data_IF_808916264570
#
_entry.id   IF_808916264570
#
_cell.length_a   1.000
_cell.length_b   1.000
_cell.length_c   1.000
_cell.angle_alpha   90.00
_cell.angle_beta   90.00
_cell.angle_gamma   90.00
#
_symmetry.space_group_name_H-M   'P 1'
#
loop_
_entity.id
_entity.type
_entity.pdbx_description
1 polymer ?
#
# COMPACT_ATOMS: atom_id res chain seq x y z
N UNK A 1 3.38 -11.78 -6.78
CA UNK A 1 2.05 -11.27 -6.76
C UNK A 1 1.02 -12.48 -7.14
N UNK A 2 0.94 -13.22 -7.81
CA UNK A 2 -0.05 -13.71 -8.38
C UNK A 2 -0.32 -15.49 -7.50
N UNK A 3 0.57 -15.26 -6.54
CA UNK A 3 0.39 -16.36 -5.21
C UNK A 3 0.30 -15.58 -4.33
N UNK A 4 -0.02 -14.59 -4.20
CA UNK A 4 -0.31 -13.84 -2.95
C UNK A 4 -2.30 -13.55 -3.47
N UNK A 5 -2.39 -12.89 -4.78
CA UNK A 5 -3.75 -12.28 -5.13
C UNK A 5 -4.14 -13.52 -6.16
N UNK A 6 -5.60 -13.82 -6.01
CA UNK A 6 -6.61 -14.52 -6.99
C UNK A 6 -7.23 -13.19 -7.48
N UNK A 7 -7.82 -13.68 -9.14
CA UNK A 7 -8.50 -12.80 -9.65
C UNK A 7 -8.14 -11.76 -10.09
N UNK A 8 -6.35 -11.38 -10.33
CA UNK A 8 -5.84 -10.43 -10.67
C UNK A 8 -6.43 -9.72 -12.19
N UNK A 9 -7.05 -8.69 -11.82
CA UNK A 9 -7.39 -7.58 -13.06
C UNK A 9 -6.12 -6.54 -13.46
N UNK A 10 -5.89 -6.21 -14.25
CA UNK A 10 -4.66 -5.08 -14.18
C UNK A 10 -5.75 -3.78 -15.39
N UNK A 11 -6.54 -3.01 -15.16
CA UNK A 11 -7.10 -2.14 -16.11
C UNK A 11 -5.90 -1.14 -16.45
N UNK A 12 -6.05 -0.97 -17.60
CA UNK A 12 -4.44 0.37 -17.69
C UNK A 12 -5.65 1.64 -17.60
N UNK A 13 -5.19 2.71 -16.84
CA UNK A 13 -5.77 3.54 -16.81
C UNK A 13 -5.82 4.61 -17.78
N UNK A 14 -3.87 4.78 -17.89
CA UNK A 14 -3.52 5.86 -19.12
C UNK A 14 -2.26 5.23 -19.51
N UNK A 15 -2.15 4.94 -20.90
CA UNK A 15 -0.66 4.89 -21.20
C UNK A 15 -0.34 6.43 -22.36
N UNK A 16 0.99 6.64 -21.62
CA UNK A 16 1.63 7.90 -22.82
C UNK A 16 3.15 7.21 -23.71
N UNK A 17 3.29 7.58 -24.61
CA UNK A 17 4.21 7.65 -25.72
C UNK A 17 5.39 8.40 -25.44
N UNK A 18 6.80 8.45 -24.88
CA UNK A 18 7.26 9.73 -25.42
C UNK A 18 9.07 9.12 -25.80
N UNK A 19 8.98 9.60 -27.17
CA UNK A 19 10.40 9.24 -27.32
C UNK A 19 10.87 7.52 -27.62
N UNK A 20 11.21 7.29 -27.09
CA UNK A 20 11.91 5.72 -26.77
C UNK A 20 10.99 5.05 -25.51
N UNK A 21 10.13 6.02 -24.75
CA UNK A 21 9.76 5.45 -23.71
C UNK A 21 7.91 5.44 -23.65
N UNK A 22 7.27 4.63 -22.71
CA UNK A 22 6.23 3.64 -22.51
C UNK A 22 5.95 4.22 -21.38
N UNK A 23 4.58 4.79 -20.57
CA UNK A 23 4.60 4.86 -19.56
C UNK A 23 3.52 5.17 -19.27
N UNK A 24 3.07 3.58 -18.50
CA UNK A 24 1.69 2.75 -18.12
C UNK A 24 1.36 3.28 -16.48
N UNK A 25 -0.22 3.88 -16.53
CA UNK A 25 -0.38 3.92 -15.24
C UNK A 25 -1.74 2.56 -15.06
N UNK A 26 -1.78 1.66 -14.46
CA UNK A 26 -2.74 0.64 -14.41
C UNK A 26 -3.25 0.67 -12.62
N UNK A 27 -4.39 -0.05 -12.94
CA UNK A 27 -4.64 -0.38 -11.18
C UNK A 27 -4.42 -1.54 -11.51
N UNK A 28 -4.32 -2.58 -10.06
CA UNK A 28 -4.14 -3.76 -9.36
C UNK A 28 -5.50 -4.32 -8.63
N UNK A 29 -6.13 -4.82 -9.19
CA UNK A 29 -7.50 -5.31 -8.55
C UNK A 29 -7.71 -7.14 -8.31
N UNK A 30 -7.72 -7.51 -7.26
CA UNK A 30 -8.00 -8.83 -6.88
C UNK A 30 -8.59 -8.97 -5.35
N UNK A 31 -8.27 -10.14 -4.98
CA UNK A 31 -8.28 -10.80 -3.46
C UNK A 31 -7.22 -11.69 -2.86
N UNK A 32 -6.79 -10.98 -1.68
CA UNK A 32 -5.57 -11.43 -1.01
C UNK A 32 -5.90 -13.05 -0.54
N UNK A 33 -5.97 -13.80 -1.23
CA UNK A 33 -5.77 -15.48 -0.85
C UNK A 33 -4.68 -15.94 -0.27
N UNK A 34 -3.23 -15.76 -0.69
CA UNK A 34 -2.65 -16.23 -0.71
C UNK A 34 -1.07 -15.34 0.35
N UNK A 35 -0.04 -16.01 1.01
CA UNK A 35 0.41 -15.44 1.70
C UNK A 35 1.15 -14.29 1.06
N UNK A 36 1.23 -12.74 1.93
CA UNK A 36 2.13 -12.31 0.72
C UNK A 36 3.27 -11.36 1.60
N UNK A 37 4.32 -11.60 1.03
CA UNK A 37 6.17 -11.64 1.79
C UNK A 37 6.60 -10.54 1.20
N UNK A 38 6.56 -9.73 2.62
CA UNK A 38 7.74 -8.48 2.64
C UNK A 38 8.62 -8.70 2.22
N UNK A 39 9.56 -7.85 1.81
CA UNK A 39 11.51 -8.06 1.78
C UNK A 39 12.06 -7.07 2.21
N UNK A 40 13.18 -6.66 2.88
CA UNK A 40 13.66 -5.25 3.28
C UNK A 40 15.21 -6.00 3.27
N UNK A 41 16.28 -4.63 2.42
CA UNK A 41 17.55 -5.39 2.51
C UNK A 41 18.01 -6.67 1.84
N UNK A 42 17.03 -7.21 1.28
CA UNK A 42 17.17 -8.34 0.41
C UNK A 42 16.88 -9.85 1.11
N UNK A 43 16.64 -9.72 2.36
CA UNK A 43 16.10 -10.48 3.45
C UNK A 43 14.30 -10.49 3.70
N UNK A 44 13.82 -11.79 3.71
CA UNK A 44 12.58 -11.72 3.79
C UNK A 44 11.90 -10.93 5.59
N UNK A 45 11.09 -10.02 5.46
CA UNK A 45 10.78 -8.92 6.62
C UNK A 45 9.71 -9.38 7.35
N UNK A 46 8.60 -9.82 6.90
CA UNK A 46 7.17 -10.22 7.36
C UNK A 46 6.37 -11.01 6.43
N UNK A 47 5.81 -11.75 6.64
CA UNK A 47 4.43 -12.51 6.11
C UNK A 47 3.07 -11.83 6.43
N UNK A 48 2.07 -11.41 5.63
CA UNK A 48 0.85 -10.69 5.74
C UNK A 48 0.10 -12.47 5.61
N UNK A 49 -0.30 -13.18 6.07
CA UNK A 49 -1.27 -14.22 5.98
C UNK A 49 -2.37 -13.82 5.03
N UNK A 50 -3.66 -14.94 4.12
CA UNK A 50 -4.33 -14.51 3.61
C UNK A 50 -5.33 -13.45 4.28
N UNK A 51 -5.99 -12.63 4.00
CA UNK A 51 -6.99 -12.15 4.75
C UNK A 51 -8.47 -11.94 3.70
N UNK A 52 -8.67 -12.74 3.12
CA UNK A 52 -9.90 -12.42 2.16
C UNK A 52 -9.93 -11.47 1.45
N UNK A 53 -9.63 -10.10 1.93
CA UNK A 53 -9.92 -9.12 1.26
C UNK A 53 -9.47 -8.38 -0.03
N UNK A 54 -10.58 -7.81 -0.83
CA UNK A 54 -10.54 -7.11 -1.85
C UNK A 54 -9.07 -6.28 -2.00
N UNK A 55 -8.20 -6.11 -2.93
CA UNK A 55 -7.48 -5.21 -3.06
C UNK A 55 -7.37 -4.32 -4.25
N UNK A 56 -7.71 -2.87 -4.23
CA UNK A 56 -7.67 -1.83 -5.13
C UNK A 56 -6.44 -0.90 -5.22
N UNK A 57 -5.44 -1.19 -5.97
CA UNK A 57 -4.18 0.19 -5.52
C UNK A 57 -3.60 0.22 -7.19
N UNK A 58 -2.95 1.24 -7.39
CA UNK A 58 -2.36 1.84 -8.42
C UNK A 58 -0.83 1.46 -8.58
N UNK A 59 -0.19 1.43 -10.20
CA UNK A 59 0.92 1.12 -10.17
C UNK A 59 1.17 1.88 -11.55
N UNK A 60 2.58 2.27 -11.90
CA UNK A 60 3.31 3.08 -12.61
C UNK A 60 4.54 1.51 -13.05
N UNK A 61 4.27 1.16 -14.39
CA UNK A 61 5.34 0.91 -15.26
C UNK A 61 6.21 2.24 -16.28
N UNK A 62 7.63 2.36 -16.43
CA UNK A 62 8.15 2.77 -17.24
C UNK A 62 8.90 1.62 -17.98
N UNK A 63 8.63 1.96 -19.39
CA UNK A 63 9.38 0.58 -20.45
C UNK A 63 9.98 1.49 -21.07
N UNK A 64 11.26 2.19 -21.40
CA UNK A 64 12.29 2.14 -22.10
C UNK A 64 12.77 0.85 -23.28
N UNK A 65 12.44 1.41 -24.47
CA UNK A 65 12.49 0.52 -25.79
C UNK A 65 13.47 1.05 -26.54
N UNK A 66 13.84 -0.34 -27.69
CA UNK A 66 15.18 0.24 -28.23
C UNK A 66 14.86 -0.91 -29.00
N UNK A 67 14.57 -0.97 -30.90
CA UNK A 67 14.13 -1.55 -31.58
C UNK A 67 13.03 -2.41 -31.65
N UNK A 68 12.13 -1.07 -31.19
CA UNK A 68 10.99 -2.13 -30.57
C UNK A 68 10.39 -2.90 -29.91
N UNK A 69 11.50 -3.09 -29.24
CA UNK A 69 12.14 -4.06 -27.99
C UNK A 69 11.99 -3.74 -26.73
N UNK A 70 11.55 -4.31 -25.60
CA UNK A 70 11.73 -3.69 -24.05
C UNK A 70 12.57 -4.00 -23.54
N UNK A 71 13.69 -3.21 -23.24
CA UNK A 71 15.35 -3.33 -22.61
C UNK A 71 15.49 -2.77 -21.60
N UNK A 72 14.42 -2.05 -20.95
CA UNK A 72 14.23 -1.76 -19.28
C UNK A 72 12.78 -1.55 -18.82
N UNK A 73 13.30 -2.47 -17.51
CA UNK A 73 11.30 -1.79 -17.26
C UNK A 73 11.70 -1.28 -16.03
N UNK A 74 11.04 -0.38 -14.78
CA UNK A 74 10.82 0.07 -13.96
C UNK A 74 9.52 0.16 -13.37
N UNK A 75 9.07 0.04 -12.28
CA UNK A 75 7.95 -0.11 -11.79
C UNK A 75 7.83 0.38 -10.30
N UNK A 76 7.18 1.85 -10.37
CA UNK A 76 6.85 2.23 -9.19
C UNK A 76 4.82 1.12 -8.53
N UNK A 77 5.28 1.24 -7.39
CA UNK A 77 3.55 0.93 -6.44
C UNK A 77 3.42 1.54 -5.73
N UNK A 78 2.28 1.55 -5.58
CA UNK A 78 1.02 2.36 -3.92
C UNK A 78 1.33 1.48 -2.88
N UNK A 79 2.38 0.74 -2.51
CA UNK A 79 2.51 0.09 -1.29
C UNK A 79 1.98 0.57 0.02
N UNK A 80 1.77 1.90 0.40
CA UNK A 80 1.09 2.58 1.63
C UNK A 80 -0.65 2.03 1.18
N UNK A 81 -1.07 2.01 -0.06
CA UNK A 81 -2.58 1.66 -0.06
C UNK A 81 -3.09 0.46 0.04
N UNK A 82 -1.60 -0.60 -0.95
CA UNK A 82 -2.13 -2.27 -0.23
C UNK A 82 -1.88 -2.72 0.81
N UNK A 83 -0.51 -2.11 1.68
CA UNK A 83 -0.76 -2.46 2.74
C UNK A 83 -1.38 -1.88 3.63
N UNK A 84 -2.04 -0.88 3.94
CA UNK A 84 -3.01 -0.78 4.53
C UNK A 84 -4.48 -1.32 4.33
N UNK A 85 -4.67 -1.76 3.35
CA UNK A 85 -5.60 -2.82 2.88
C UNK A 85 -5.56 -3.99 3.48
N UNK A 86 -4.03 -4.46 3.47
CA UNK A 86 -4.15 -5.88 4.14
C UNK A 86 -3.89 -5.43 5.30
N UNK A 87 -4.44 -4.42 6.23
CA UNK A 87 -4.37 -4.39 7.42
C UNK A 87 -2.77 -4.42 8.43
N UNK A 88 -1.50 -3.63 7.79
CA UNK A 88 0.02 -4.17 8.04
C UNK A 88 -0.16 -2.63 8.77
N UNK A 89 -0.85 -1.38 8.89
CA UNK A 89 -0.53 -0.37 9.49
C UNK A 89 -2.02 0.87 9.26
N UNK A 90 -1.95 1.99 10.09
CA UNK A 90 -3.04 1.53 10.63
C UNK A 90 -4.25 2.47 9.82
N UNK A 91 -5.65 1.92 10.26
CA UNK A 91 -6.40 2.25 11.32
C UNK A 91 -7.34 1.08 12.25
N UNK A 92 -6.69 0.57 13.39
CA UNK A 92 -7.43 0.06 14.16
C UNK A 92 -8.71 1.47 14.66
N UNK A 93 -9.64 1.84 14.58
CA UNK A 93 -10.32 2.90 15.62
C UNK A 93 -9.83 2.98 16.77
N UNK A 94 -10.03 1.74 17.75
CA UNK A 94 -9.35 1.83 18.62
C UNK A 94 -8.11 2.64 19.44
N UNK A 95 -7.23 2.57 18.39
CA UNK A 95 -5.80 3.23 18.68
C UNK A 95 -5.93 4.67 18.45
N UNK A 96 -6.83 5.60 18.20
CA UNK A 96 -7.62 6.73 17.31
C UNK A 96 -8.21 7.27 18.72
N UNK A 97 -9.14 6.10 19.13
CA UNK A 97 -9.91 6.82 20.35
C UNK A 97 -8.88 7.02 21.35
N UNK A 98 -8.19 6.08 21.58
CA UNK A 98 -7.21 6.49 23.19
C UNK A 98 -6.27 7.54 23.04
N UNK A 99 -6.07 8.11 21.92
CA UNK A 99 -5.05 9.75 21.41
C UNK A 99 -6.28 10.56 21.68
N UNK A 100 -7.51 10.77 21.85
CA UNK A 100 -8.56 12.00 22.11
C UNK A 100 -9.08 11.57 23.67
N UNK A 101 -8.87 10.35 24.25
CA UNK A 101 -9.20 10.43 25.21
C UNK A 101 -8.76 10.54 26.49
N UNK A 102 -6.86 10.89 25.91
CA UNK A 102 -6.06 11.23 26.90
C UNK A 102 -5.56 12.92 26.93
N UNK A 103 -6.56 13.88 27.07
CA UNK A 103 -6.62 15.21 27.53
C UNK A 103 -5.96 15.17 28.51
N UNK A 104 -4.95 16.32 28.94
CA UNK A 104 -3.86 16.86 30.30
C UNK A 104 -4.88 17.26 31.01
N UNK A 105 -4.83 16.02 32.49
CA UNK A 105 -5.43 16.56 33.85
C UNK A 105 -4.66 17.76 34.16
N UNK A 106 -5.02 19.17 33.65
CA UNK A 106 -4.47 20.28 34.33
C UNK A 106 -4.93 20.60 35.70
N UNK A 107 -4.10 20.62 37.31
CA UNK A 107 -4.58 20.97 38.50
C UNK A 107 -5.61 21.31 38.72
N UNK A 108 -5.95 20.90 39.90
CA UNK A 108 -7.33 21.68 40.51
C UNK A 108 -6.87 22.99 41.61
N UNK A 109 -7.18 24.05 41.47
CA UNK A 109 -6.90 25.18 41.92
C UNK A 109 -7.52 25.14 43.61
N UNK A 110 -6.15 25.35 44.51
CA UNK A 110 -6.91 25.01 45.73
C UNK A 110 -7.24 26.39 46.49
N UNK A 111 -8.71 25.75 46.98
CA UNK A 111 -9.54 26.90 47.42
C UNK A 111 -9.37 26.58 49.21
N UNK A 112 -8.58 28.00 49.61
CA UNK A 112 -8.50 28.25 51.23
C UNK A 112 -9.92 28.21 51.53
N UNK A 113 -10.19 27.72 53.00
CA UNK A 113 -10.99 28.23 53.75
C UNK A 113 -11.12 27.66 55.18
N UNK A 114 -10.66 28.82 56.15
CA UNK A 114 -10.27 29.16 57.30
C UNK A 114 -9.99 27.46 58.32
#
# INVERSE_FOLDING_TARGET
MRSAFEGLRLPVVKSIHHGDQIWVRLRVQGSHSGAFVLFKDGAMDQVVPPTGRAIDFEQIHVLSLRDGKVMRHEAVRDDVTVLGQLGVFPPKLAAGIRMFAGGPTDGAPGLRRR
#
